data_IF_360343565943
#
_entry.id   IF_360343565943
#
_cell.length_a   1.000
_cell.length_b   1.000
_cell.length_c   1.000
_cell.angle_alpha   90.00
_cell.angle_beta   90.00
_cell.angle_gamma   90.00
#
_symmetry.space_group_name_H-M   'P 1'
#
loop_
_entity.id
_entity.type
_entity.pdbx_description
1 polymer ?
#
# COMPACT_ATOMS: atom_id res chain seq x y z
N UNK A 1 12.04 8.34 -4.13
CA UNK A 1 11.34 7.30 -5.01
C UNK A 1 9.82 7.14 -5.23
N UNK A 2 9.49 7.59 -6.35
CA UNK A 2 8.55 7.59 -6.86
C UNK A 2 7.15 6.32 -7.08
N UNK A 3 6.19 6.19 -7.06
CA UNK A 3 5.27 5.21 -7.51
C UNK A 3 3.76 5.74 -7.83
N UNK A 4 3.84 5.65 -9.20
CA UNK A 4 2.43 6.17 -9.51
C UNK A 4 1.61 4.55 -9.63
N UNK A 5 0.40 4.62 -8.49
CA UNK A 5 -0.02 3.45 -8.96
C UNK A 5 -1.08 3.17 -10.16
N UNK A 6 -1.71 4.12 -10.54
CA UNK A 6 -2.49 4.36 -11.40
C UNK A 6 -1.62 3.93 -12.71
N UNK A 7 -0.89 4.52 -13.14
CA UNK A 7 0.23 4.84 -14.57
C UNK A 7 1.11 3.81 -14.34
N UNK A 8 1.36 3.19 -13.38
CA UNK A 8 2.68 2.16 -13.16
C UNK A 8 2.05 0.65 -12.82
N UNK A 9 1.25 0.85 -12.27
CA UNK A 9 0.56 -0.55 -11.74
C UNK A 9 -0.75 -1.11 -12.41
N UNK A 10 -1.96 -0.55 -12.23
CA UNK A 10 -3.22 -0.41 -12.86
C UNK A 10 -4.17 0.55 -12.45
N UNK A 11 -4.80 1.36 -13.44
CA UNK A 11 -6.20 2.22 -13.27
C UNK A 11 -6.78 1.84 -12.06
N UNK A 12 -7.41 0.21 -12.68
CA UNK A 12 -8.80 -0.24 -12.00
C UNK A 12 -8.26 -1.69 -10.56
N UNK A 13 -7.24 -1.12 -9.91
CA UNK A 13 -6.73 -2.03 -8.90
C UNK A 13 -7.99 -2.77 -8.13
N UNK A 14 -8.22 -4.07 -7.48
CA UNK A 14 -8.88 -4.78 -7.16
C UNK A 14 -8.50 -5.96 -7.01
N UNK A 15 -8.69 -6.20 -5.66
CA UNK A 15 -9.08 -8.17 -5.00
C UNK A 15 -7.30 -7.65 -3.92
N UNK A 16 -7.56 -9.51 -3.26
CA UNK A 16 -6.57 -9.19 -2.24
C UNK A 16 -5.16 -9.77 -2.99
N UNK A 17 -5.95 -10.79 -3.10
CA UNK A 17 -4.61 -12.20 -4.10
C UNK A 17 -4.21 -12.43 -5.69
N UNK A 18 -3.47 -12.90 -5.85
CA UNK A 18 -3.55 -13.21 -7.05
C UNK A 18 -4.26 -13.67 -8.00
N UNK A 19 -4.91 -14.84 -6.97
CA UNK A 19 -6.27 -15.19 -8.03
C UNK A 19 -7.59 -14.56 -8.48
N UNK A 20 -7.65 -13.43 -7.44
CA UNK A 20 -8.58 -12.34 -7.82
C UNK A 20 -8.35 -11.51 -8.68
N UNK A 21 -7.65 -11.23 -9.78
CA UNK A 21 -8.02 -10.61 -10.95
C UNK A 21 -5.67 -9.99 -11.14
N UNK A 22 -5.58 -9.50 -12.43
CA UNK A 22 -4.41 -8.88 -12.73
C UNK A 22 -3.91 -7.79 -11.73
N UNK A 23 -4.51 -7.18 -11.37
CA UNK A 23 -4.28 -5.86 -10.23
C UNK A 23 -4.56 -5.76 -8.75
N UNK A 24 -4.48 -6.67 -8.40
CA UNK A 24 -4.51 -7.04 -7.04
C UNK A 24 -3.31 -6.53 -6.00
N UNK A 25 -3.87 -6.79 -4.33
CA UNK A 25 -3.12 -6.03 -3.53
C UNK A 25 -1.72 -6.86 -3.09
N UNK A 26 -1.74 -7.80 -3.19
CA UNK A 26 -0.55 -8.88 -2.97
C UNK A 26 0.59 -8.56 -4.06
N UNK A 27 -0.09 -8.23 -5.42
CA UNK A 27 0.89 -8.29 -6.58
C UNK A 27 1.56 -6.72 -6.46
N UNK A 28 0.80 -5.79 -5.83
CA UNK A 28 1.25 -4.51 -6.12
C UNK A 28 2.32 -4.19 -4.49
N UNK A 29 1.95 -5.06 -3.51
CA UNK A 29 2.92 -4.96 -2.87
C UNK A 29 4.24 -6.22 -3.33
N UNK A 30 4.70 -6.56 -3.38
CA UNK A 30 5.63 -7.47 -3.91
C UNK A 30 5.91 -6.95 -4.98
N UNK A 31 5.62 -6.40 -6.04
CA UNK A 31 6.21 -6.06 -7.30
C UNK A 31 6.62 -4.54 -6.83
N UNK A 32 6.27 -3.66 -6.33
CA UNK A 32 6.33 -2.52 -6.43
C UNK A 32 7.02 -1.85 -4.62
N UNK A 33 6.01 -2.58 -3.45
CA UNK A 33 6.18 -1.71 -2.20
C UNK A 33 7.71 -1.95 -1.47
N UNK A 34 7.61 -3.66 -1.66
CA UNK A 34 8.53 -4.26 -0.95
C UNK A 34 10.03 -3.69 -1.38
N UNK A 35 10.35 -3.77 -3.01
CA UNK A 35 11.27 -3.27 -3.88
C UNK A 35 11.64 -1.84 -3.51
N UNK A 36 10.69 -1.40 -3.42
CA UNK A 36 11.20 0.63 -3.08
C UNK A 36 11.34 0.36 -1.46
N UNK A 37 10.50 -0.30 -0.54
CA UNK A 37 11.16 -0.31 0.71
C UNK A 37 12.61 -0.92 1.16
N UNK A 38 13.04 -1.62 -0.14
CA UNK A 38 14.45 -2.17 0.14
C UNK A 38 15.52 -1.29 -0.53
N UNK A 39 14.86 -0.46 -1.07
CA UNK A 39 16.01 0.45 -1.63
C UNK A 39 16.33 1.44 -0.89
N UNK A 40 17.28 2.71 -1.02
CA UNK A 40 18.13 3.69 -0.52
C UNK A 40 17.19 4.40 -0.23
N UNK A 41 16.92 4.97 -0.60
CA UNK A 41 15.46 5.93 -0.54
C UNK A 41 14.73 5.78 0.91
N UNK A 42 15.17 7.06 1.94
CA UNK A 42 14.21 6.81 2.66
C UNK A 42 12.91 7.24 2.62
N UNK A 43 12.04 8.21 1.59
CA UNK A 43 11.45 7.94 1.54
C UNK A 43 10.70 7.95 0.21
N UNK A 44 9.39 7.45 0.77
CA UNK A 44 8.61 6.71 -0.76
C UNK A 44 7.24 7.63 -1.34
N UNK A 45 7.19 8.59 -2.08
CA UNK A 45 6.04 8.72 -2.47
C UNK A 45 5.07 7.82 -3.57
N UNK A 46 3.93 7.70 -2.93
CA UNK A 46 2.87 7.00 -3.59
C UNK A 46 2.02 7.79 -4.34
N UNK A 47 1.63 8.21 -5.74
CA UNK A 47 0.21 8.52 -6.35
C UNK A 47 -0.71 7.85 -6.06
N UNK A 48 -1.92 8.43 -5.96
CA UNK A 48 -2.62 7.47 -6.33
C UNK A 48 -3.83 8.06 -7.07
N UNK A 49 -3.63 9.33 -7.20
CA UNK A 49 -4.90 9.72 -8.12
C UNK A 49 -5.46 9.54 -9.30
N UNK A 50 -4.16 9.04 -10.21
CA UNK A 50 -4.52 8.14 -11.20
C UNK A 50 -5.28 6.80 -11.07
N UNK A 51 -5.51 6.50 -10.31
CA UNK A 51 -6.04 4.90 -9.73
C UNK A 51 -7.70 5.05 -9.68
N UNK A 52 -8.72 4.53 -9.89
CA UNK A 52 -10.24 4.91 -9.59
C UNK A 52 -10.69 3.41 -8.97
N UNK A 53 -11.60 3.70 -8.16
CA UNK A 53 -12.09 2.90 -7.72
C UNK A 53 -11.35 2.18 -6.40
N UNK A 54 -10.89 2.54 -5.51
CA UNK A 54 -9.60 1.72 -4.39
C UNK A 54 -10.67 1.82 -3.84
N UNK A 55 -10.50 -0.10 -3.83
CA UNK A 55 -11.54 -0.31 -2.16
C UNK A 55 -10.50 -1.04 -1.43
N UNK A 56 -11.08 -1.38 0.05
CA UNK A 56 -10.70 -1.72 1.30
C UNK A 56 -9.88 -2.90 1.08
N UNK A 57 -9.97 -3.46 0.81
CA UNK A 57 -9.90 -5.38 0.26
C UNK A 57 -8.42 -4.86 -0.25
N UNK A 58 -8.55 -4.18 -1.46
CA UNK A 58 -7.04 -3.95 -2.19
C UNK A 58 -5.56 -3.14 -1.16
N UNK A 59 -6.37 -1.70 -0.58
CA UNK A 59 -5.70 -1.43 0.69
C UNK A 59 -5.21 -2.12 1.31
N UNK A 60 -6.48 -2.78 2.34
CA UNK A 60 -5.85 -3.80 3.34
C UNK A 60 -4.58 -4.55 2.90
N UNK A 61 -4.61 -5.15 1.73
CA UNK A 61 -3.92 -6.11 1.22
C UNK A 61 -2.48 -5.91 1.38
N UNK A 62 -2.33 -4.63 0.34
CA UNK A 62 -1.10 -3.72 -0.10
C UNK A 62 -0.15 -3.34 0.83
N UNK A 63 -0.94 -2.60 2.13
CA UNK A 63 -0.27 -2.00 2.96
C UNK A 63 -0.11 -2.83 4.54
N UNK A 64 -1.36 -3.31 4.32
CA UNK A 64 -1.72 -3.82 5.85
C UNK A 64 -0.46 -5.25 5.81
N UNK A 65 -0.84 -5.90 4.53
CA UNK A 65 0.02 -6.76 4.59
C UNK A 65 1.68 -6.70 4.34
N UNK A 66 2.15 -5.93 4.58
CA UNK A 66 3.50 -5.11 4.85
C UNK A 66 4.13 -5.70 5.99
N UNK A 67 3.02 -5.08 7.00
CA UNK A 67 3.58 -5.57 8.44
C UNK A 67 3.04 -7.01 8.83
N UNK A 68 1.91 -7.67 7.85
CA UNK A 68 2.05 -8.97 8.06
C UNK A 68 3.08 -9.83 7.81
N UNK A 69 4.06 -9.70 6.65
CA UNK A 69 5.18 -9.97 6.27
C UNK A 69 6.94 -9.30 6.80
N UNK A 70 6.46 -8.60 7.72
CA UNK A 70 7.74 -8.36 8.80
C UNK A 70 7.88 -6.61 8.86
N UNK A 71 7.67 -5.66 7.94
CA UNK A 71 7.98 -4.27 8.57
C UNK A 71 6.83 -3.83 9.32
N UNK A 72 7.99 -2.77 10.13
CA UNK A 72 7.75 -2.04 11.21
C UNK A 72 6.77 -1.09 10.86
N UNK A 73 5.39 -0.82 11.35
CA UNK A 73 4.37 -0.20 11.02
C UNK A 73 4.50 1.93 11.19
N UNK A 74 5.45 1.88 12.35
CA UNK A 74 5.80 3.48 12.30
C UNK A 74 6.53 3.64 11.32
N UNK A 75 7.54 2.72 11.25
CA UNK A 75 8.46 3.12 9.67
C UNK A 75 7.68 3.41 8.28
N UNK A 76 7.10 2.12 8.16
CA UNK A 76 5.78 2.68 7.38
C UNK A 76 5.09 4.20 7.02
N UNK A 77 5.07 4.15 8.19
CA UNK A 77 3.98 5.71 8.07
C UNK A 77 4.98 6.64 7.43
N UNK A 78 5.56 6.87 8.41
CA UNK A 78 6.86 7.81 8.47
C UNK A 78 7.44 7.83 7.09
N UNK A 79 8.18 6.86 6.00
CA UNK A 79 8.35 6.56 5.03
C UNK A 79 7.57 6.91 4.16
N UNK A 80 6.45 6.50 3.60
CA UNK A 80 5.28 6.63 2.63
C UNK A 80 4.46 8.09 2.81
N UNK A 81 4.60 8.74 1.92
CA UNK A 81 4.09 10.04 1.36
C UNK A 81 3.05 9.70 0.32
N UNK A 82 1.96 10.01 0.57
CA UNK A 82 0.79 9.51 -0.45
C UNK A 82 0.07 10.88 -1.13
N UNK A 83 0.05 11.10 -2.75
CA UNK A 83 -0.72 11.84 -3.07
C UNK A 83 -1.85 11.61 -3.57
N UNK A 84 -2.76 12.41 -2.83
CA UNK A 84 -4.30 12.00 -3.33
C UNK A 84 -4.88 13.28 -3.36
N UNK A 85 -6.12 13.51 -3.87
CA UNK A 85 -6.88 14.28 -3.74
C UNK A 85 -8.15 13.62 -2.64
N UNK A 86 -7.93 12.70 -2.01
CA UNK A 86 -8.86 12.15 -0.95
C UNK A 86 -8.06 11.72 0.69
N UNK A 87 -8.28 12.92 1.27
CA UNK A 87 -7.51 12.66 2.90
C UNK A 87 -7.65 11.45 3.50
N UNK A 88 -8.97 11.16 3.37
CA UNK A 88 -9.60 9.90 3.90
C UNK A 88 -8.78 8.68 3.75
N UNK A 89 -8.63 8.62 2.37
CA UNK A 89 -7.68 7.24 1.70
C UNK A 89 -6.34 7.07 2.27
N UNK A 90 -5.77 8.39 3.13
CA UNK A 90 -4.27 8.26 3.78
C UNK A 90 -4.94 7.30 4.98
N UNK A 91 -5.70 8.14 5.82
CA UNK A 91 -6.15 7.57 7.01
C UNK A 91 -6.40 6.13 6.63
N UNK A 92 -7.49 6.11 6.55
CA UNK A 92 -7.49 4.71 6.18
C UNK A 92 -6.09 3.80 5.72
N UNK A 93 -5.71 3.98 4.92
CA UNK A 93 -4.37 3.33 4.98
C UNK A 93 -3.03 3.13 6.18
N UNK A 94 -3.12 3.86 7.15
CA UNK A 94 -3.13 4.42 7.70
C UNK A 94 -2.86 3.17 9.42
N UNK A 95 -4.58 2.99 8.99
CA UNK A 95 -5.42 2.54 10.15
C UNK A 95 -4.97 0.85 9.83
N UNK A 96 -5.33 0.68 8.39
CA UNK A 96 -4.70 -0.94 8.08
C UNK A 96 -3.01 -1.13 8.33
N UNK A 97 -2.53 -0.38 8.64
CA UNK A 97 -0.93 -0.65 8.99
C UNK A 97 -0.78 -0.26 10.77
N UNK A 98 -1.76 -0.03 11.21
CA UNK A 98 -1.48 0.30 11.83
C UNK A 98 -2.39 -0.73 13.45
N UNK A 99 -3.29 -1.49 12.68
CA UNK A 99 -4.37 -2.58 12.98
C UNK A 99 -3.32 -3.99 13.15
N UNK A 100 -3.10 -3.86 12.15
CA UNK A 100 -1.64 -5.45 12.16
C UNK A 100 -1.28 -4.96 13.24
N UNK A 101 -0.20 -4.61 13.57
CA UNK A 101 0.46 -4.02 14.53
C UNK A 101 0.24 -4.79 16.20
N UNK A 102 -1.25 -4.25 15.98
CA UNK A 102 -2.24 -4.44 16.99
C UNK A 102 -2.24 -6.06 17.54
N UNK A 103 -2.51 -6.51 16.47
CA UNK A 103 -2.80 -7.72 16.58
C UNK A 103 -1.72 -9.08 16.79
N UNK A 104 -0.46 -8.26 16.18
CA UNK A 104 0.38 -8.87 16.90
C UNK A 104 1.01 -8.59 18.51
N UNK A 105 0.48 -8.29 18.76
CA UNK A 105 0.52 -7.80 20.47
C UNK A 105 -0.66 -8.63 21.14
N UNK A 106 -1.69 -9.26 20.60
CA UNK A 106 -2.97 -10.32 21.49
C UNK A 106 -2.51 -11.53 21.53
#
# INVERSE_FOLDING_TARGET
>A
MKINLGKQFGRYPAGRYLADGPYNGQKFREEFLIPALKGADDEIEIDLSDARGLKSSFLEEAFGGLVRVGFVADDLIRRFKFVTRDASLIEEIHEYIRDQDQDKDS
#
